data_IF_577911107816
#
_entry.id   IF_577911107816
#
_cell.length_a   1.000
_cell.length_b   1.000
_cell.length_c   1.000
_cell.angle_alpha   90.00
_cell.angle_beta   90.00
_cell.angle_gamma   90.00
#
_symmetry.space_group_name_H-M   'P 1'
#
loop_
_entity.id
_entity.type
_entity.pdbx_description
1 polymer ?
#
# COMPACT_ATOMS: atom_id res chain seq x y z
N UNK A 1 -27.37 0.15 3.24
CA UNK A 1 -27.61 -0.63 1.90
C UNK A 1 -27.72 -2.20 2.31
N UNK A 2 -27.28 -2.65 3.05
CA UNK A 2 -27.16 -4.21 3.22
C UNK A 2 -28.61 -4.70 4.28
N UNK A 3 -29.01 -3.46 4.92
CA UNK A 3 -30.35 -4.11 5.56
C UNK A 3 -31.31 -4.07 4.72
N UNK A 4 -31.05 -3.75 3.56
CA UNK A 4 -32.23 -2.88 2.37
C UNK A 4 -32.71 -3.91 1.17
N UNK A 5 -31.42 -5.30 1.49
CA UNK A 5 -31.11 -6.01 0.68
C UNK A 5 -31.78 -7.37 1.28
N UNK A 6 -31.65 -7.71 2.52
CA UNK A 6 -31.85 -9.06 3.09
C UNK A 6 -31.47 -9.36 4.60
N UNK A 7 -31.54 -8.17 5.36
CA UNK A 7 -31.13 -8.01 6.87
C UNK A 7 -29.68 -8.68 7.26
N UNK A 8 -29.68 -9.45 8.35
CA UNK A 8 -28.22 -10.03 8.94
C UNK A 8 -27.60 -10.63 7.61
N UNK A 9 -28.21 -11.49 6.48
CA UNK A 9 -27.55 -12.21 5.93
C UNK A 9 -27.37 -11.37 4.38
N UNK A 10 -28.11 -10.17 4.30
CA UNK A 10 -27.25 -9.22 3.15
C UNK A 10 -26.21 -8.19 3.29
N UNK A 11 -26.33 -8.43 4.69
CA UNK A 11 -24.89 -7.58 5.72
C UNK A 11 -23.66 -8.65 6.26
N UNK A 12 -23.98 -9.91 5.87
CA UNK A 12 -22.53 -10.93 6.28
C UNK A 12 -22.35 -10.93 4.75
N UNK A 13 -22.91 -11.27 3.22
CA UNK A 13 -22.68 -11.02 2.20
C UNK A 13 -21.98 -10.02 1.86
N UNK A 14 -22.25 -8.76 1.96
CA UNK A 14 -21.15 -7.57 1.82
C UNK A 14 -20.19 -7.95 2.60
N UNK A 15 -19.94 -8.11 3.74
CA UNK A 15 -18.88 -8.20 4.55
C UNK A 15 -17.85 -9.33 3.71
N UNK A 16 -18.59 -10.61 3.54
CA UNK A 16 -17.68 -11.35 2.71
C UNK A 16 -17.21 -10.68 1.47
N UNK A 17 -18.31 -9.96 0.27
CA UNK A 17 -17.82 -9.26 -0.41
C UNK A 17 -16.74 -8.33 -0.62
N UNK A 18 -16.49 -7.41 0.62
CA UNK A 18 -15.79 -6.32 0.78
C UNK A 18 -14.63 -6.66 1.41
N UNK A 19 -14.07 -8.26 2.21
CA UNK A 19 -13.14 -8.78 2.37
C UNK A 19 -12.19 -9.29 1.35
N UNK A 20 -12.96 -10.01 0.31
CA UNK A 20 -12.91 -10.69 -0.69
C UNK A 20 -12.20 -9.42 -1.75
N UNK A 21 -12.83 -8.76 -1.79
CA UNK A 21 -12.37 -7.52 -2.47
C UNK A 21 -10.45 -6.62 -1.81
N UNK A 22 -11.36 -6.72 -0.92
CA UNK A 22 -9.68 -6.29 0.21
C UNK A 22 -8.13 -7.29 0.17
N UNK A 23 -8.62 -8.52 -0.40
CA UNK A 23 -7.69 -9.77 -0.27
C UNK A 23 -7.43 -9.43 -1.74
N UNK A 24 -8.38 -9.63 -2.70
CA UNK A 24 -7.56 -9.61 -3.92
C UNK A 24 -6.70 -7.80 -4.16
N UNK A 25 -7.70 -6.56 -3.67
CA UNK A 25 -6.20 -5.72 -3.96
C UNK A 25 -4.90 -5.53 -3.05
N UNK A 26 -5.01 -6.33 -1.95
CA UNK A 26 -3.40 -6.42 -1.40
C UNK A 26 -2.98 -7.66 -2.28
N UNK A 27 -3.11 -8.65 -2.77
CA UNK A 27 -2.75 -9.88 -3.76
C UNK A 27 -2.04 -8.86 -4.78
N UNK A 28 -2.80 -8.25 -5.24
CA UNK A 28 -2.50 -7.42 -7.03
C UNK A 28 -2.41 -6.08 -6.68
N UNK A 29 -1.85 -5.53 -5.70
CA UNK A 29 -1.43 -4.30 -4.84
C UNK A 29 -0.56 -3.45 -6.40
N UNK A 30 0.49 -4.32 -6.31
CA UNK A 30 1.64 -4.30 -7.47
C UNK A 30 1.33 -4.22 -8.56
N UNK A 31 0.58 -4.82 -9.23
CA UNK A 31 -0.19 -4.66 -10.49
C UNK A 31 -1.21 -3.59 -10.68
N UNK A 32 -1.79 -3.18 -9.75
CA UNK A 32 -2.93 -2.15 -9.84
C UNK A 32 -2.17 -0.90 -9.49
N UNK A 33 -1.30 -0.29 -9.16
CA UNK A 33 -0.19 0.70 -9.31
C UNK A 33 0.63 0.96 -10.55
N UNK A 34 1.22 -0.37 -11.19
CA UNK A 34 1.95 -0.36 -12.29
C UNK A 34 0.92 0.35 -13.00
N UNK A 35 -0.41 -0.66 -13.37
CA UNK A 35 -1.41 -0.49 -14.72
C UNK A 35 -1.94 1.32 -14.38
N UNK A 36 -2.19 1.46 -12.80
CA UNK A 36 -2.65 3.46 -13.38
C UNK A 36 -1.85 4.37 -13.53
N UNK A 37 -0.30 3.86 -13.77
CA UNK A 37 1.00 4.53 -14.14
C UNK A 37 1.17 3.56 -15.61
N UNK A 38 0.66 3.21 -16.28
CA UNK A 38 0.60 2.69 -17.11
C UNK A 38 2.02 2.34 -17.28
N UNK A 39 2.83 1.63 -16.64
CA UNK A 39 4.11 1.14 -16.45
C UNK A 39 4.26 0.18 -17.47
N UNK A 40 5.70 -0.18 -18.09
CA UNK A 40 5.61 -0.87 -19.23
C UNK A 40 6.77 -1.66 -18.44
N UNK A 41 6.87 -3.17 -18.26
CA UNK A 41 7.71 -3.74 -18.17
C UNK A 41 9.27 -4.18 -19.36
N UNK A 42 9.85 -3.98 -18.49
CA UNK A 42 11.08 -4.10 -19.32
C UNK A 42 12.20 -5.08 -18.81
N UNK A 43 13.08 -5.81 -20.07
CA UNK A 43 14.07 -6.92 -20.06
C UNK A 43 15.08 -6.72 -20.43
N UNK A 44 16.08 -7.43 -20.31
CA UNK A 44 17.36 -7.61 -20.74
C UNK A 44 17.40 -6.73 -21.82
N UNK A 45 16.65 -7.13 -23.02
CA UNK A 45 16.62 -6.63 -24.38
C UNK A 45 16.43 -5.49 -24.56
N UNK A 46 15.07 -5.12 -23.79
CA UNK A 46 14.23 -3.64 -24.35
C UNK A 46 15.43 -2.56 -23.17
N UNK A 47 16.08 -3.09 -22.44
CA UNK A 47 16.07 -1.51 -21.78
C UNK A 47 17.42 -2.51 -20.23
N UNK A 48 18.78 -2.87 -21.57
CA UNK A 48 19.91 -3.43 -20.76
C UNK A 48 20.48 -2.68 -20.00
N UNK A 49 21.31 -1.77 -19.94
CA UNK A 49 21.34 -0.18 -18.94
C UNK A 49 20.93 -0.96 -17.55
N UNK A 50 19.26 -0.13 -17.75
CA UNK A 50 18.90 -0.23 -16.54
C UNK A 50 18.55 -1.86 -15.63
N UNK A 51 18.28 -3.03 -16.67
CA UNK A 51 17.88 -4.27 -15.91
C UNK A 51 19.25 -4.82 -15.51
N UNK A 52 20.66 -4.69 -16.30
CA UNK A 52 21.52 -4.68 -15.51
C UNK A 52 21.83 -4.09 -14.05
N UNK A 53 21.80 -2.97 -13.62
CA UNK A 53 21.92 -2.26 -12.86
C UNK A 53 20.70 -2.26 -11.81
N UNK A 54 19.73 -2.92 -11.91
CA UNK A 54 18.74 -3.89 -11.07
C UNK A 54 19.13 -4.66 -10.69
N UNK A 55 19.89 -5.42 -11.47
CA UNK A 55 20.00 -6.79 -11.30
C UNK A 55 21.46 -6.76 -10.33
N UNK A 56 22.52 -5.78 -10.76
CA UNK A 56 23.69 -6.04 -9.87
C UNK A 56 23.22 -5.30 -7.99
N UNK A 57 22.49 -4.93 -8.32
CA UNK A 57 21.42 -4.04 -7.03
C UNK A 57 20.90 -5.38 -6.19
N UNK A 58 20.08 -6.06 -6.93
CA UNK A 58 19.16 -7.22 -5.99
C UNK A 58 20.29 -8.15 -5.89
N UNK A 59 21.34 -8.29 -6.40
CA UNK A 59 22.28 -9.26 -6.02
C UNK A 59 23.65 -9.30 -4.74
N UNK A 60 23.96 -7.63 -4.95
CA UNK A 60 24.56 -6.86 -3.86
C UNK A 60 23.45 -6.96 -2.44
N UNK A 61 21.98 -7.07 -2.42
CA UNK A 61 21.26 -6.87 -1.42
C UNK A 61 20.69 -8.28 -1.05
N UNK A 62 21.33 -9.19 -1.65
CA UNK A 62 20.86 -10.88 -1.56
C UNK A 62 19.36 -10.57 -1.44
N UNK A 63 18.72 -10.12 -2.84
CA UNK A 63 17.23 -9.92 -3.19
C UNK A 63 17.37 -10.58 -4.45
N UNK A 64 16.20 -11.62 -4.57
CA UNK A 64 15.54 -11.88 -5.53
C UNK A 64 15.12 -10.61 -7.07
N UNK A 65 15.67 -11.09 -7.90
CA UNK A 65 15.50 -10.14 -9.45
C UNK A 65 13.88 -9.62 -9.42
N UNK A 66 13.97 -8.34 -9.38
CA UNK A 66 12.45 -7.74 -9.39
C UNK A 66 12.48 -7.17 -10.47
N UNK A 67 10.94 -6.99 -10.95
CA UNK A 67 10.27 -6.93 -12.05
C UNK A 67 10.97 -5.32 -12.09
N UNK A 68 11.05 -5.22 -13.51
CA UNK A 68 11.68 -3.98 -14.04
C UNK A 68 10.75 -2.88 -14.83
N UNK A 69 10.35 -2.11 -14.71
CA UNK A 69 9.24 -1.11 -15.29
C UNK A 69 9.72 0.33 -15.61
N UNK A 70 9.64 0.63 -16.48
CA UNK A 70 9.73 2.32 -17.24
C UNK A 70 8.28 3.00 -17.77
N UNK A 71 8.00 3.96 -16.45
CA UNK A 71 6.77 4.40 -17.21
C UNK A 71 6.89 6.33 -17.59
N UNK A 72 6.28 6.23 -18.92
CA UNK A 72 6.18 7.40 -19.53
C UNK A 72 5.62 8.49 -18.78
N UNK A 73 6.72 9.63 -18.28
CA UNK A 73 5.96 10.55 -17.03
C UNK A 73 6.91 11.38 -17.25
N UNK A 74 6.58 12.97 -17.52
CA UNK A 74 7.84 14.26 -17.62
C UNK A 74 8.13 14.19 -16.29
N UNK A 75 7.56 13.97 -14.89
CA UNK A 75 7.81 14.04 -13.63
C UNK A 75 8.74 13.15 -13.08
N UNK A 76 10.12 13.35 -12.64
CA UNK A 76 11.33 12.81 -12.45
C UNK A 76 10.35 11.65 -10.91
N UNK A 77 10.53 10.43 -11.11
CA UNK A 77 10.43 9.53 -10.13
C UNK A 77 10.95 8.45 -10.24
N UNK A 78 11.16 7.29 -9.11
CA UNK A 78 11.45 5.98 -8.85
C UNK A 78 10.63 5.44 -7.59
N UNK A 79 9.91 4.52 -7.39
CA UNK A 79 9.43 3.55 -6.60
C UNK A 79 9.63 2.22 -6.71
N UNK A 80 9.69 1.55 -5.62
CA UNK A 80 9.34 0.35 -5.70
C UNK A 80 8.10 -0.29 -4.77
N UNK A 81 7.68 -1.59 -5.55
CA UNK A 81 6.20 -1.75 -4.63
C UNK A 81 6.32 -3.19 -4.94
N UNK A 82 5.11 -4.01 -4.29
CA UNK A 82 5.50 -5.30 -4.07
C UNK A 82 4.82 -6.30 -2.90
N UNK A 83 4.37 -7.05 -2.89
CA UNK A 83 3.75 -7.32 -0.92
C UNK A 83 5.30 -8.01 -0.42
N UNK A 84 6.31 -8.84 -0.88
CA UNK A 84 7.69 -9.50 -0.33
C UNK A 84 8.50 -9.11 -1.40
N UNK A 85 9.43 -9.18 -1.19
CA UNK A 85 11.01 -9.47 -2.23
C UNK A 85 10.70 -10.29 -3.05
N UNK A 86 9.96 -11.74 -2.89
CA UNK A 86 9.77 -12.21 -3.97
C UNK A 86 9.31 -11.86 -5.04
N UNK A 87 8.28 -10.98 -5.36
CA UNK A 87 6.91 -10.29 -6.20
C UNK A 87 7.23 -8.74 -6.07
N UNK A 88 8.65 -8.35 -6.05
CA UNK A 88 8.85 -6.89 -6.00
C UNK A 88 8.93 -6.75 -7.72
N UNK A 89 8.28 -4.96 -7.53
CA UNK A 89 8.72 -4.31 -8.94
C UNK A 89 9.32 -3.36 -8.64
N UNK A 90 9.95 -2.62 -9.61
CA UNK A 90 10.26 -1.29 -9.55
C UNK A 90 10.71 -0.43 -10.34
N UNK A 91 10.04 0.77 -10.66
CA UNK A 91 9.19 1.31 -11.41
C UNK A 91 10.50 2.75 -11.84
N UNK A 92 10.80 3.43 -12.98
CA UNK A 92 11.52 4.65 -13.11
C UNK A 92 10.63 4.91 -14.11
N UNK A 93 10.88 6.35 -14.43
CA UNK A 93 10.30 7.98 -15.41
C UNK A 93 11.37 7.76 -15.88
N UNK A 94 10.70 7.84 -17.44
CA UNK A 94 11.60 8.37 -18.57
C UNK A 94 12.44 9.86 -18.00
N UNK A 95 11.31 10.67 -17.20
CA UNK A 95 12.02 11.88 -16.76
C UNK A 95 13.17 11.49 -16.06
N UNK A 96 13.31 10.82 -15.08
CA UNK A 96 14.14 10.71 -13.72
C UNK A 96 15.87 10.36 -15.08
N UNK A 97 14.94 9.01 -15.86
CA UNK A 97 16.02 8.22 -16.31
C UNK A 97 17.05 9.47 -17.57
N UNK A 98 16.26 10.73 -17.83
CA UNK A 98 16.88 11.20 -18.25
C UNK A 98 17.64 13.00 -17.79
N UNK A 99 16.83 12.59 -16.59
CA UNK A 99 17.67 13.83 -15.85
C UNK A 99 18.79 13.42 -15.19
N UNK A 100 19.10 12.15 -14.32
CA UNK A 100 20.17 11.72 -13.95
C UNK A 100 20.86 11.31 -14.48
N UNK A 101 22.75 11.21 -14.22
CA UNK A 101 23.49 10.22 -14.30
C UNK A 101 23.64 8.52 -14.25
N UNK A 102 23.89 7.95 -14.51
CA UNK A 102 23.95 6.45 -13.97
C UNK A 102 24.04 6.20 -12.38
N UNK A 103 25.20 7.00 -12.27
CA UNK A 103 25.51 6.56 -10.72
C UNK A 103 24.40 7.47 -9.78
N UNK A 104 23.65 8.23 -9.79
CA UNK A 104 22.87 8.99 -9.09
C UNK A 104 21.58 7.94 -9.79
N UNK A 105 20.90 7.23 -10.58
CA UNK A 105 19.89 6.29 -10.62
C UNK A 105 19.80 5.05 -10.04
N UNK A 106 21.60 4.94 -9.76
CA UNK A 106 21.87 3.14 -8.94
C UNK A 106 21.84 3.85 -7.65
N UNK A 107 22.27 5.44 -7.21
CA UNK A 107 22.01 5.37 -5.54
C UNK A 107 20.33 5.55 -5.62
N UNK A 108 19.70 6.07 -6.35
CA UNK A 108 17.77 5.97 -6.25
C UNK A 108 17.72 4.55 -6.17
N UNK A 109 17.67 3.68 -7.46
CA UNK A 109 17.43 2.43 -7.25
C UNK A 109 18.06 1.35 -5.84
N UNK A 110 19.21 1.66 -5.37
CA UNK A 110 19.62 1.22 -4.23
C UNK A 110 18.86 1.73 -2.62
N UNK A 111 18.40 2.51 -2.53
CA UNK A 111 17.46 3.30 -1.60
C UNK A 111 15.86 2.35 -1.46
N UNK A 112 15.56 2.80 -2.94
CA UNK A 112 14.33 1.83 -3.26
C UNK A 112 14.85 0.25 -2.87
N UNK A 113 15.16 -0.31 -3.30
CA UNK A 113 15.69 -1.57 -2.97
C UNK A 113 15.53 -1.73 -1.64
N UNK A 114 16.21 -1.06 -1.02
CA UNK A 114 16.16 -1.07 0.43
C UNK A 114 15.54 -1.20 1.30
N UNK A 115 13.84 -0.84 0.53
CA UNK A 115 12.81 -0.71 1.66
C UNK A 115 11.80 -1.97 0.87
N UNK A 116 12.47 -2.42 -0.19
CA UNK A 116 11.98 -3.70 -0.47
C UNK A 116 12.69 -5.25 0.53
N UNK A 117 13.74 -4.77 0.77
CA UNK A 117 14.72 -5.86 1.59
C UNK A 117 14.10 -6.15 3.12
N UNK A 118 14.16 -4.58 3.50
CA UNK A 118 13.28 -4.33 4.69
C UNK A 118 12.07 -4.65 5.10
N UNK A 119 11.16 -4.67 4.01
CA UNK A 119 9.57 -4.95 4.16
C UNK A 119 8.61 -4.08 4.40
N UNK A 120 9.38 -2.76 3.98
CA UNK A 120 8.78 -1.43 4.56
C UNK A 120 7.28 -1.23 3.82
N UNK A 121 7.36 -1.73 2.45
CA UNK A 121 6.62 -1.47 1.46
C UNK A 121 4.83 -2.50 2.28
N UNK A 122 5.36 -3.77 2.83
CA UNK A 122 4.76 -4.36 3.45
C UNK A 122 4.25 -3.84 5.03
N UNK A 123 4.31 -3.28 5.48
CA UNK A 123 4.33 -2.24 6.29
C UNK A 123 3.16 -1.59 6.35
N UNK A 124 3.36 -0.53 5.25
CA UNK A 124 2.76 0.51 4.62
C UNK A 124 1.59 -0.27 4.51
N UNK A 125 1.54 -1.51 3.44
CA UNK A 125 0.57 -1.73 2.93
C UNK A 125 -0.61 -1.94 3.87
N UNK A 126 -0.16 -2.66 5.12
CA UNK A 126 -0.61 -3.64 6.68
C UNK A 126 -0.84 -2.44 7.40
N UNK A 127 -0.60 -1.05 7.32
CA UNK A 127 -0.92 -0.07 8.23
C UNK A 127 -2.06 0.59 7.46
N UNK A 128 -1.45 0.67 6.08
CA UNK A 128 -3.02 1.53 5.31
C UNK A 128 -4.49 0.65 5.07
N UNK A 129 -4.17 -0.92 5.53
CA UNK A 129 -5.46 -1.63 5.35
C UNK A 129 -5.84 -1.43 6.41
N UNK A 130 -5.48 -1.35 7.76
CA UNK A 130 -6.16 -1.40 9.19
C UNK A 130 -6.48 0.40 9.31
N UNK A 131 -5.74 1.15 8.73
CA UNK A 131 -6.41 2.45 8.49
C UNK A 131 -8.02 2.53 8.05
N UNK A 132 -7.45 1.86 6.89
CA UNK A 132 -8.99 1.50 6.24
C UNK A 132 -10.39 1.22 6.66
N UNK A 133 -9.65 -0.33 7.30
CA UNK A 133 -10.69 -1.21 8.23
C UNK A 133 -11.48 -0.13 9.41
N UNK A 134 -10.57 0.69 10.15
CA UNK A 134 -10.95 1.33 11.37
C UNK A 134 -11.76 2.56 10.55
N UNK A 135 -11.03 3.21 9.26
CA UNK A 135 -12.19 3.98 8.88
C UNK A 135 -13.90 3.45 8.70
N UNK A 136 -13.97 2.39 7.79
CA UNK A 136 -15.08 1.86 7.65
C UNK A 136 -15.98 1.19 8.85
N UNK A 137 -15.86 0.90 9.94
CA UNK A 137 -15.67 0.19 10.88
C UNK A 137 -16.66 1.93 11.97
N UNK A 138 -15.40 2.95 11.70
CA UNK A 138 -15.88 4.13 12.11
C UNK A 138 -16.87 4.86 11.34
N UNK A 139 -17.00 4.49 10.26
CA UNK A 139 -18.77 5.35 9.56
C UNK A 139 -19.86 4.43 10.02
N UNK A 140 -19.52 2.57 10.15
CA UNK A 140 -20.88 2.27 10.22
C UNK A 140 -21.13 2.12 11.93
N UNK A 141 -20.03 2.69 12.56
CA UNK A 141 -20.45 2.86 14.03
C UNK A 141 -21.13 4.55 13.93
N UNK A 142 -21.82 5.15 13.13
CA UNK A 142 -21.81 6.21 13.06
C UNK A 142 -23.46 5.97 11.86
N UNK A 143 -23.20 5.08 11.49
CA UNK A 143 -24.46 4.86 10.47
C UNK A 143 -25.43 3.95 11.88
N UNK A 144 -25.05 2.72 12.39
CA UNK A 144 -25.61 1.73 12.98
C UNK A 144 -26.08 3.04 14.45
N UNK A 145 -25.07 3.87 14.64
CA UNK A 145 -25.00 4.85 16.13
C UNK A 145 -26.18 5.83 15.92
N UNK A 146 -27.04 6.22 15.05
CA UNK A 146 -27.72 7.19 14.68
C UNK A 146 -28.72 6.53 14.54
N UNK A 147 -29.61 5.82 14.43
CA UNK A 147 -31.13 5.79 13.52
C UNK A 147 -32.02 5.36 15.01
N UNK A 148 -31.83 5.19 16.37
CA UNK A 148 -32.93 5.28 16.96
C UNK A 148 -32.41 6.32 18.24
N UNK A 149 -33.63 7.02 18.85
CA UNK A 149 -33.21 8.04 19.67
C UNK A 149 -33.81 7.26 20.99
N UNK A 150 -33.23 6.03 21.23
CA UNK A 150 -33.57 5.48 22.72
C UNK A 150 -32.35 5.67 23.69
N UNK A 151 -32.32 6.54 24.91
CA UNK A 151 -31.40 6.48 25.12
C UNK A 151 -31.42 5.68 26.57
N UNK A 152 -31.17 4.45 25.87
CA UNK A 152 -30.82 3.28 27.58
C UNK A 152 -30.28 2.37 26.75
N UNK A 153 -29.26 2.45 25.96
CA UNK A 153 -27.82 1.36 25.50
C UNK A 153 -26.88 2.12 25.84
N UNK A 154 -25.99 1.69 27.12
CA UNK A 154 -25.26 2.58 27.39
C UNK A 154 -23.49 1.78 26.67
N UNK A 155 -24.42 0.61 25.82
CA UNK A 155 -23.54 -0.20 25.47
C UNK A 155 -22.86 0.45 23.42
N UNK A 156 -23.83 1.47 23.40
CA UNK A 156 -23.42 2.23 21.38
C UNK A 156 -22.32 3.51 22.12
N UNK A 157 -22.71 4.12 23.08
CA UNK A 157 -22.17 5.03 23.79
C UNK A 157 -20.53 4.89 23.98
N UNK A 158 -20.44 3.95 24.92
CA UNK A 158 -19.11 3.24 24.81
C UNK A 158 -18.40 2.60 23.62
N UNK A 159 -19.13 1.99 22.95
CA UNK A 159 -18.57 1.48 21.70
C UNK A 159 -17.92 3.07 20.94
N UNK A 160 -18.71 3.84 20.97
CA UNK A 160 -18.73 5.03 20.51
C UNK A 160 -17.69 6.27 20.97
N UNK A 161 -17.44 6.24 22.01
CA UNK A 161 -16.39 6.86 22.91
C UNK A 161 -14.88 5.91 22.83
N UNK A 162 -15.49 4.79 22.91
CA UNK A 162 -13.99 3.90 22.96
C UNK A 162 -13.21 3.91 21.35
N UNK A 163 -14.44 3.61 19.90
CA UNK A 163 -13.46 4.38 18.61
C UNK A 163 -13.17 5.97 18.68
N UNK A 164 -13.64 7.23 19.28
CA UNK A 164 -13.30 8.02 18.83
C UNK A 164 -12.06 8.04 19.61
N UNK A 165 -11.68 7.49 21.00
CA UNK A 165 -9.84 7.44 21.40
C UNK A 165 -9.22 6.46 20.41
N UNK A 166 -9.90 5.33 20.31
CA UNK A 166 -8.51 4.19 19.42
C UNK A 166 -8.63 4.31 18.03
N UNK A 167 -9.41 5.01 17.58
CA UNK A 167 -9.06 5.40 16.27
C UNK A 167 -7.75 6.56 15.92
N UNK A 168 -7.45 7.72 17.15
CA UNK A 168 -6.53 8.60 16.86
C UNK A 168 -5.33 7.89 17.02
N UNK A 169 -5.41 7.34 18.18
CA UNK A 169 -4.70 6.55 18.65
C UNK A 169 -3.88 5.51 17.80
N UNK A 170 -4.42 4.69 17.62
CA UNK A 170 -3.73 3.67 16.08
C UNK A 170 -3.50 4.03 14.75
N UNK A 171 -3.98 5.50 14.30
CA UNK A 171 -3.27 6.55 13.29
C UNK A 171 -2.42 6.86 13.65
N UNK A 172 -2.12 7.53 15.06
CA UNK A 172 -0.83 8.02 15.41
C UNK A 172 0.15 6.80 15.71
N UNK A 173 0.09 5.68 16.07
CA UNK A 173 0.97 4.53 16.06
C UNK A 173 1.46 4.22 14.86
N UNK A 174 0.48 4.58 13.64
CA UNK A 174 0.52 3.84 12.33
C UNK A 174 1.73 5.14 11.99
N UNK A 175 1.60 6.44 11.90
CA UNK A 175 2.21 7.68 11.39
C UNK A 175 3.84 7.27 12.42
N UNK A 176 3.31 6.78 13.46
CA UNK A 176 5.23 7.13 14.17
C UNK A 176 5.82 5.93 13.76
N UNK A 177 5.19 4.81 13.48
CA UNK A 177 5.69 3.44 12.60
C UNK A 177 6.13 3.50 11.58
N UNK A 178 6.09 4.16 10.73
CA UNK A 178 6.05 5.17 9.40
C UNK A 178 7.16 6.39 9.48
N UNK A 179 7.02 6.86 10.15
CA UNK A 179 8.24 8.23 10.60
C UNK A 179 9.56 7.62 11.20
N UNK A 180 9.44 6.39 11.64
CA UNK A 180 10.37 5.91 12.28
C UNK A 180 11.40 5.30 11.50
N UNK A 181 10.63 4.94 10.45
CA UNK A 181 11.15 3.98 8.87
C UNK A 181 11.97 5.27 8.81
N UNK A 182 11.69 6.07 8.53
CA UNK A 182 12.36 7.61 7.59
C UNK A 182 13.69 7.82 8.72
N UNK A 183 14.07 7.63 9.81
CA UNK A 183 14.89 8.65 10.64
C UNK A 183 16.21 7.52 10.64
N UNK A 184 15.62 6.24 10.11
CA UNK A 184 17.11 5.71 9.87
C UNK A 184 17.59 5.43 8.50
N UNK A 185 17.82 6.48 8.29
CA UNK A 185 18.41 6.63 7.22
C UNK A 185 19.45 7.62 6.88
#
# INVERSE_FOLDING_TARGET
>A
VGDYFGGARGMMMMLIISLAMNLFSYWNSDKLVLAQYNAKQVDEKSAPALYKMVQRLAERGNLPMPKVYIIDSPVPNAFATGRNPEHAAVAVTTALANALDKDEIEGVLAHELSHVKHGDILIGTIAASMAGIITTLSHWGMFFGGGDRDRNSSSSAIVGLAMMILAPLAAGIIQMAVSRSREYM
#
